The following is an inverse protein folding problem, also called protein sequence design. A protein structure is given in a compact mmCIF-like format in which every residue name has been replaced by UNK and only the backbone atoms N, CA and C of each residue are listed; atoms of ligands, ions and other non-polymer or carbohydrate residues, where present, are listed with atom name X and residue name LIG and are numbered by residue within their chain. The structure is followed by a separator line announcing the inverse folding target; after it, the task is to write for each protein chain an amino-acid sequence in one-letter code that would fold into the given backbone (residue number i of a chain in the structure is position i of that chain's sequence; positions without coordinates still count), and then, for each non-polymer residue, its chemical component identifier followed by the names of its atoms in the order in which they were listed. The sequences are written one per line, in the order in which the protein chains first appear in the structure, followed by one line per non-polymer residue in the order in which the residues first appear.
data_IF_017193118882
#
_entry.id   IF_017193118882
#
_cell.length_a   1.000
_cell.length_b   1.000
_cell.length_c   1.000
_cell.angle_alpha   90.00
_cell.angle_beta   90.00
_cell.angle_gamma   90.00
#
_symmetry.space_group_name_H-M   'P 1'
#
loop_
_entity.id
_entity.type
_entity.pdbx_description
1 polymer ?
#
# COMPACT_ATOMS: atom_id res chain seq x y z
N UNK A 1 50.41 -25.25 -79.54
CA UNK A 1 51.72 -25.58 -78.91
C UNK A 1 52.21 -24.49 -77.80
N UNK A 2 52.38 -25.34 -76.70
CA UNK A 2 53.36 -24.69 -75.35
C UNK A 2 52.35 -24.52 -74.51
N UNK A 3 52.42 -25.26 -73.05
CA UNK A 3 53.05 -25.17 -72.26
C UNK A 3 52.88 -23.92 -71.10
N UNK A 4 52.39 -24.16 -69.68
CA UNK A 4 53.14 -24.35 -68.39
C UNK A 4 53.24 -23.57 -67.74
N UNK A 5 52.82 -22.96 -66.35
CA UNK A 5 53.30 -22.86 -65.43
C UNK A 5 52.19 -21.62 -64.71
N UNK A 6 51.56 -22.16 -63.58
CA UNK A 6 51.77 -22.70 -62.19
C UNK A 6 52.70 -21.47 -61.17
N UNK A 7 52.28 -20.75 -60.28
CA UNK A 7 52.42 -20.35 -59.03
C UNK A 7 51.15 -19.92 -58.60
N UNK A 8 50.42 -20.98 -57.43
CA UNK A 8 50.80 -20.35 -55.94
C UNK A 8 50.14 -19.20 -55.30
N UNK A 9 48.88 -19.22 -55.08
CA UNK A 9 49.12 -19.31 -53.27
C UNK A 9 49.47 -17.82 -52.62
N UNK A 10 48.95 -16.96 -52.00
CA UNK A 10 47.36 -17.25 -51.33
C UNK A 10 46.92 -15.80 -50.26
N UNK A 11 45.45 -16.16 -49.82
CA UNK A 11 44.87 -14.95 -48.98
C UNK A 11 45.15 -13.42 -49.01
N UNK A 12 43.74 -12.55 -48.52
CA UNK A 12 42.96 -12.53 -47.84
C UNK A 12 41.97 -11.54 -48.58
N UNK A 13 40.50 -12.30 -48.29
CA UNK A 13 39.48 -11.11 -48.66
C UNK A 13 39.28 -10.15 -47.56
N UNK A 14 39.28 -8.37 -48.19
CA UNK A 14 38.03 -7.74 -47.37
C UNK A 14 37.17 -7.34 -48.85
N UNK A 15 35.82 -7.64 -48.34
CA UNK A 15 34.27 -7.75 -49.21
C UNK A 15 34.47 -5.75 -49.25
N UNK A 16 33.94 -5.32 -50.07
CA UNK A 16 33.42 -4.08 -50.57
C UNK A 16 31.77 -4.09 -50.16
N UNK A 17 31.30 -3.05 -48.70
CA UNK A 17 29.83 -2.96 -48.76
C UNK A 17 29.81 -1.75 -48.78
N UNK A 18 28.83 -1.51 -49.76
CA UNK A 18 28.44 -0.11 -49.62
C UNK A 18 27.62 0.97 -48.65
N UNK A 19 27.88 2.25 -48.77
CA UNK A 19 27.57 3.13 -47.60
C UNK A 19 25.92 3.27 -47.42
N UNK A 20 26.24 3.51 -45.89
CA UNK A 20 24.55 4.03 -45.71
C UNK A 20 24.69 5.43 -44.78
N UNK A 21 23.89 6.51 -45.42
CA UNK A 21 23.77 7.79 -44.51
C UNK A 21 23.52 7.82 -43.45
N UNK A 22 24.12 7.88 -42.17
CA UNK A 22 23.33 7.83 -40.96
C UNK A 22 22.11 9.17 -40.96
N UNK A 23 20.79 8.51 -40.32
CA UNK A 23 19.92 9.12 -39.71
C UNK A 23 20.74 9.25 -38.10
N UNK A 24 20.54 10.57 -37.33
CA UNK A 24 20.54 10.81 -35.97
C UNK A 24 19.29 10.02 -35.24
N UNK A 25 19.75 8.83 -34.44
CA UNK A 25 18.99 8.00 -33.63
C UNK A 25 18.04 8.94 -32.63
N UNK A 26 16.77 9.23 -32.69
CA UNK A 26 15.80 9.80 -31.81
C UNK A 26 15.80 9.12 -30.74
N UNK A 27 16.80 9.40 -29.88
CA UNK A 27 16.91 8.92 -28.17
C UNK A 27 14.97 9.90 -27.59
N UNK A 28 14.53 8.35 -27.88
CA UNK A 28 13.16 8.38 -27.08
C UNK A 28 13.40 8.83 -25.75
N UNK A 29 13.71 10.06 -25.44
CA UNK A 29 14.32 10.97 -23.86
C UNK A 29 12.72 11.10 -23.77
N UNK A 30 11.90 10.04 -23.54
CA UNK A 30 10.39 9.54 -22.36
C UNK A 30 11.59 10.48 -20.94
N UNK A 31 11.25 11.58 -20.69
CA UNK A 31 11.69 11.97 -19.32
C UNK A 31 10.74 11.59 -18.09
N UNK A 32 10.94 10.42 -17.66
CA UNK A 32 10.56 9.69 -16.72
C UNK A 32 9.54 10.95 -15.93
N UNK A 33 8.70 11.15 -15.42
CA UNK A 33 7.89 12.20 -15.07
C UNK A 33 8.25 11.56 -13.78
N UNK A 34 9.08 12.51 -12.87
CA UNK A 34 9.28 12.38 -11.50
C UNK A 34 8.42 12.99 -10.85
N UNK A 35 7.90 12.31 -9.52
CA UNK A 35 6.97 13.13 -9.21
C UNK A 35 7.50 13.38 -7.80
N UNK A 36 7.95 14.99 -7.51
CA UNK A 36 8.91 15.62 -6.76
C UNK A 36 7.71 16.19 -5.42
N UNK A 37 6.46 16.27 -5.03
CA UNK A 37 6.09 16.53 -4.15
C UNK A 37 4.62 15.93 -3.92
N UNK A 38 4.95 15.08 -2.64
CA UNK A 38 3.63 14.38 -2.15
C UNK A 38 2.56 15.46 -2.74
N UNK A 39 1.41 14.07 -2.88
CA UNK A 39 0.05 14.62 -3.43
C UNK A 39 -1.42 13.81 -2.84
N UNK A 40 -2.44 14.14 -2.10
CA UNK A 40 -3.35 13.55 -2.23
C UNK A 40 -4.59 13.54 -2.78
N UNK A 41 -5.18 12.54 -3.10
CA UNK A 41 -6.67 12.57 -3.70
C UNK A 41 -7.49 11.55 -3.11
N UNK A 42 -8.91 11.99 -2.69
CA UNK A 42 -9.86 10.89 -2.33
C UNK A 42 -10.71 9.80 -3.00
N UNK A 43 -10.42 10.11 -4.51
CA UNK A 43 -10.68 9.30 -5.78
C UNK A 43 -11.85 9.73 -5.74
N UNK A 44 -12.42 11.18 -5.92
CA UNK A 44 -13.83 11.46 -6.37
C UNK A 44 -13.96 11.81 -7.30
N UNK A 45 -13.07 11.69 -8.36
CA UNK A 45 -13.18 12.31 -9.48
C UNK A 45 -12.98 10.84 -10.93
N UNK A 46 -13.32 10.79 -11.93
CA UNK A 46 -13.25 9.54 -12.79
C UNK A 46 -12.09 9.28 -12.93
N UNK A 47 -10.88 10.67 -12.83
CA UNK A 47 -9.35 9.92 -13.41
C UNK A 47 -8.50 9.76 -12.58
N UNK A 48 -8.54 9.90 -11.48
CA UNK A 48 -7.72 9.66 -9.84
C UNK A 48 -8.65 8.37 -9.53
N UNK A 49 -9.84 8.04 -9.56
CA UNK A 49 -10.14 6.76 -9.61
C UNK A 49 -9.65 5.61 -10.81
N UNK A 50 -9.83 6.44 -11.68
CA UNK A 50 -9.38 5.10 -12.79
C UNK A 50 -8.03 4.84 -12.59
N UNK A 51 -7.26 5.98 -12.49
CA UNK A 51 -5.25 5.86 -12.04
C UNK A 51 -5.13 4.66 -10.75
N UNK A 52 -6.11 5.19 -9.73
CA UNK A 52 -6.15 4.28 -8.79
C UNK A 52 -6.42 2.57 -8.59
N UNK A 53 -7.38 2.50 -9.66
CA UNK A 53 -7.85 1.41 -9.98
C UNK A 53 -6.46 0.25 -10.72
N UNK A 54 -6.11 1.14 -12.06
CA UNK A 54 -5.62 0.56 -12.79
C UNK A 54 -4.06 0.24 -11.98
N UNK A 55 -3.40 1.28 -11.15
CA UNK A 55 -2.16 0.72 -10.23
C UNK A 55 -2.34 -0.06 -8.97
N UNK A 56 -3.37 -0.46 -8.57
CA UNK A 56 -3.64 -1.20 -8.24
C UNK A 56 -4.24 -2.69 -8.40
N UNK A 57 -4.53 -2.80 -9.55
CA UNK A 57 -5.21 -3.94 -10.66
C UNK A 57 -3.64 -4.54 -11.23
N UNK A 58 -2.78 -3.73 -11.24
CA UNK A 58 -1.32 -4.15 -12.24
C UNK A 58 -0.29 -4.70 -11.12
N UNK A 59 -0.60 -3.80 -9.63
CA UNK A 59 0.54 -4.70 -8.46
C UNK A 59 0.12 -5.64 -7.56
N UNK A 60 -1.10 -5.53 -7.95
CA UNK A 60 -1.65 -6.51 -6.46
C UNK A 60 -3.06 -7.72 -7.52
N UNK A 61 -3.34 -7.33 -8.68
CA UNK A 61 -4.31 -8.34 -9.12
C UNK A 61 -3.90 -9.46 -10.21
N UNK A 62 -2.49 -8.64 -11.03
CA UNK A 62 -2.01 -9.12 -12.61
C UNK A 62 -1.49 -10.62 -12.59
N UNK A 63 -1.51 -10.99 -11.23
CA UNK A 63 -0.82 -12.08 -11.37
C UNK A 63 -2.22 -13.47 -10.61
N UNK A 64 -3.38 -12.88 -9.89
CA UNK A 64 -3.96 -13.71 -9.20
C UNK A 64 -5.61 -12.84 -9.05
N UNK A 65 -6.20 -13.80 -9.52
CA UNK A 65 -7.69 -13.53 -9.47
C UNK A 65 -8.48 -13.19 -8.21
N UNK A 66 -7.89 -13.69 -6.82
CA UNK A 66 -8.39 -13.29 -6.10
C UNK A 66 -8.23 -12.40 -5.80
N UNK A 67 -6.85 -12.20 -5.86
CA UNK A 67 -6.15 -10.64 -5.09
C UNK A 67 -7.09 -9.69 -6.08
N UNK A 68 -7.06 -10.23 -7.57
CA UNK A 68 -7.86 -8.89 -8.35
C UNK A 68 -9.04 -8.22 -8.23
N UNK A 69 -9.96 -9.49 -7.37
CA UNK A 69 -10.92 -9.71 -7.20
C UNK A 69 -11.66 -8.51 -5.45
N UNK A 70 -10.16 -8.92 -5.02
CA UNK A 70 -10.15 -7.86 -3.92
C UNK A 70 -9.99 -6.52 -3.82
N UNK A 71 -9.43 -6.33 -5.03
CA UNK A 71 -8.96 -4.59 -5.63
C UNK A 71 -10.54 -4.20 -6.00
N UNK A 72 -11.45 -5.01 -6.48
CA UNK A 72 -12.38 -4.63 -7.34
C UNK A 72 -13.34 -4.33 -6.18
N UNK A 73 -13.15 -5.17 -4.78
CA UNK A 73 -14.04 -4.95 -3.61
C UNK A 73 -14.06 -3.51 -2.60
N UNK A 74 -12.38 -3.33 -2.84
CA UNK A 74 -12.00 -2.18 -1.77
C UNK A 74 -12.44 -1.30 -3.23
N UNK A 75 -12.53 -1.21 -4.71
CA UNK A 75 -12.79 0.54 -5.26
C UNK A 75 -14.63 0.52 -5.12
N UNK A 76 -15.26 -0.43 -4.79
CA UNK A 76 -16.13 -0.43 -4.84
C UNK A 76 -16.93 -0.12 -3.35
N UNK A 77 -16.00 -0.19 -2.22
CA UNK A 77 -16.35 0.50 -1.20
C UNK A 77 -16.29 1.95 -1.09
N UNK A 78 -14.89 2.50 -1.90
CA UNK A 78 -14.23 3.51 -2.11
C UNK A 78 -15.38 4.28 -2.82
N UNK A 79 -15.69 3.99 -3.74
CA UNK A 79 -16.82 4.70 -4.61
C UNK A 79 -18.77 4.59 -3.70
N UNK A 80 -18.76 3.47 -3.00
CA UNK A 80 -20.03 3.74 -2.17
C UNK A 80 -19.93 5.01 -1.53
N UNK A 81 -18.47 4.69 -0.04
CA UNK A 81 -18.71 5.88 0.67
C UNK A 81 -18.57 7.41 -0.12
N UNK A 82 -17.74 7.41 -1.27
CA UNK A 82 -17.49 8.94 -2.12
C UNK A 82 -18.86 9.05 -2.43
N UNK A 83 -19.63 8.64 -3.57
CA UNK A 83 -21.38 8.58 -3.78
C UNK A 83 -22.26 9.12 -2.26
N UNK A 84 -21.88 8.26 -0.97
CA UNK A 84 -22.42 8.84 -0.03
C UNK A 84 -22.10 10.19 1.01
N UNK A 85 -21.21 10.39 1.02
CA UNK A 85 -20.51 11.56 1.42
C UNK A 85 -20.79 12.68 0.80
N UNK A 86 -20.99 12.12 -0.57
CA UNK A 86 -21.30 13.52 -1.20
C UNK A 86 -19.76 13.91 -1.67
N UNK A 87 -19.19 13.57 -3.19
CA UNK A 87 -18.12 13.41 -3.71
C UNK A 87 -17.47 15.21 -3.77
N UNK A 88 -18.82 16.21 -4.13
CA UNK A 88 -18.39 17.69 -3.91
C UNK A 88 -17.44 17.85 -2.58
N UNK A 89 -17.28 17.09 -1.62
CA UNK A 89 -17.30 17.28 -0.31
C UNK A 89 -15.76 17.10 -0.06
N UNK A 90 -14.97 16.42 -1.07
CA UNK A 90 -13.79 15.42 -1.51
C UNK A 90 -12.93 16.10 -2.27
N UNK A 91 -11.75 15.34 -2.39
CA UNK A 91 -10.72 16.19 -3.12
C UNK A 91 -10.97 14.74 -4.52
N UNK A 92 -11.12 15.55 -5.50
CA UNK A 92 -11.04 14.79 -7.00
C UNK A 92 -9.51 14.66 -7.38
N UNK A 93 -8.81 15.38 -7.75
CA UNK A 93 -8.01 16.01 -8.19
C UNK A 93 -6.96 15.40 -7.12
N UNK A 94 -5.44 14.99 -7.49
CA UNK A 94 -4.52 15.01 -6.93
C UNK A 94 -3.95 16.31 -6.15
N UNK A 95 -3.73 16.96 -4.69
CA UNK A 95 -3.45 18.27 -4.34
C UNK A 95 -2.17 17.89 -3.58
N UNK A 96 -1.47 19.00 -3.56
CA UNK A 96 -0.03 19.23 -2.78
C UNK A 96 -0.51 19.31 -1.24
N UNK A 97 -1.91 18.71 -0.92
CA UNK A 97 -2.57 19.33 0.42
C UNK A 97 -2.22 17.51 1.27
N UNK A 98 -1.56 17.51 2.16
CA UNK A 98 -1.47 15.92 2.62
C UNK A 98 -2.46 16.44 4.58
N UNK A 99 -2.55 17.38 4.38
CA UNK A 99 -3.86 17.83 5.70
C UNK A 99 -4.92 18.63 5.35
N UNK A 100 -5.94 18.35 4.54
CA UNK A 100 -7.32 18.40 3.74
C UNK A 100 -7.93 18.76 5.50
N UNK A 101 -8.57 19.50 5.38
CA UNK A 101 -9.47 20.05 6.09
C UNK A 101 -11.03 19.27 5.52
N UNK A 102 -11.60 18.16 6.26
CA UNK A 102 -12.97 17.70 5.97
C UNK A 102 -14.16 18.58 7.36
N UNK A 103 -15.05 19.02 6.27
CA UNK A 103 -15.91 19.05 7.43
C UNK A 103 -16.71 17.17 7.89
N UNK A 104 -16.13 16.93 8.55
CA UNK A 104 -16.70 15.52 9.10
C UNK A 104 -17.89 15.28 9.80
N UNK A 105 -18.82 16.23 10.39
CA UNK A 105 -19.76 16.39 10.77
C UNK A 105 -20.60 16.59 9.25
N UNK A 106 -20.47 16.99 8.23
CA UNK A 106 -21.51 17.12 7.11
C UNK A 106 -20.82 15.68 6.44
N UNK A 107 -19.63 15.43 6.82
CA UNK A 107 -19.72 13.81 5.82
C UNK A 107 -20.19 12.77 6.37
N UNK A 108 -20.39 12.83 8.30
CA UNK A 108 -20.77 11.79 8.94
C UNK A 108 -22.34 12.19 8.96
N UNK A 109 -23.01 13.34 8.55
CA UNK A 109 -23.97 12.97 8.28
C UNK A 109 -24.87 12.80 7.27
N UNK A 110 -24.37 13.09 5.90
CA UNK A 110 -24.43 12.07 4.33
C UNK A 110 -24.37 10.98 4.48
N UNK A 111 -23.31 10.10 4.90
CA UNK A 111 -23.13 8.64 5.83
C UNK A 111 -24.25 7.82 5.97
N UNK A 112 -24.47 8.67 7.32
CA UNK A 112 -26.14 8.43 7.90
C UNK A 112 -26.93 8.15 7.03
N UNK A 113 -27.39 8.95 6.68
CA UNK A 113 -28.68 9.15 5.95
C UNK A 113 -28.91 8.22 4.02
N UNK A 114 -27.48 8.35 3.69
CA UNK A 114 -27.65 7.26 2.80
C UNK A 114 -28.06 6.03 2.97
N UNK A 115 -28.48 5.84 1.86
CA UNK A 115 -28.73 4.07 1.51
C UNK A 115 -27.10 3.39 0.84
N UNK A 116 -26.40 3.01 2.02
CA UNK A 116 -25.28 2.38 1.67
C UNK A 116 -24.97 0.72 1.41
N UNK A 117 -23.81 0.56 0.42
CA UNK A 117 -24.10 -0.68 0.41
C UNK A 117 -23.27 -1.61 1.56
N UNK A 118 -22.32 -0.81 1.38
CA UNK A 118 -21.22 -1.38 2.51
C UNK A 118 -20.87 -0.96 4.04
N UNK A 119 -20.43 -1.60 5.07
CA UNK A 119 -20.24 -0.92 6.21
C UNK A 119 -19.09 0.14 6.10
N UNK A 120 -18.98 1.19 7.13
CA UNK A 120 -17.24 1.78 7.24
C UNK A 120 -16.47 0.87 7.71
N UNK A 121 -15.27 0.77 7.06
CA UNK A 121 -14.22 0.16 7.26
C UNK A 121 -13.03 1.11 7.73
N UNK A 122 -12.04 0.33 8.24
CA UNK A 122 -10.76 0.77 8.68
C UNK A 122 -9.65 1.08 8.25
N UNK A 123 -8.29 0.87 8.60
CA UNK A 123 -7.14 1.06 7.80
C UNK A 123 -6.83 -0.40 7.84
N UNK A 124 -7.05 -1.20 8.97
CA UNK A 124 -6.69 -2.63 9.27
C UNK A 124 -7.49 -3.45 7.93
N UNK A 125 -8.74 -3.19 8.34
CA UNK A 125 -10.12 -4.16 7.05
C UNK A 125 -9.55 -3.98 5.96
N UNK A 126 -9.10 -2.50 5.52
CA UNK A 126 -8.92 -2.31 3.70
C UNK A 126 -7.30 -2.55 3.12
N UNK A 127 -6.00 -2.46 4.38
CA UNK A 127 -4.89 -2.93 3.96
C UNK A 127 -5.03 -4.14 3.79
N UNK A 128 -5.44 -4.96 4.93
CA UNK A 128 -5.65 -6.53 4.76
C UNK A 128 -6.43 -7.17 3.74
N UNK A 129 -7.66 -6.61 3.42
CA UNK A 129 -8.25 -6.80 2.01
C UNK A 129 -7.35 -6.87 0.79
N UNK A 130 -6.53 -5.91 0.83
CA UNK A 130 -6.08 -5.50 -0.53
C UNK A 130 -4.44 -6.40 -0.02
N UNK A 131 -4.14 -7.01 0.72
CA UNK A 131 -3.16 -7.79 0.29
C UNK A 131 -3.06 -9.61 0.71
N UNK A 132 -4.29 -10.27 1.38
CA UNK A 132 -4.42 -11.44 1.99
C UNK A 132 -3.85 -12.17 0.95
N UNK A 133 -4.32 -12.35 0.20
CA UNK A 133 -4.39 -13.69 -1.39
C UNK A 133 -2.84 -13.74 -1.90
N UNK A 134 -2.40 -12.67 -1.51
CA UNK A 134 -0.86 -12.31 -1.87
C UNK A 134 0.24 -12.41 -0.55
N UNK A 135 -0.63 -12.60 0.57
CA UNK A 135 0.13 -13.08 1.91
C UNK A 135 -0.10 -14.68 2.14
N UNK A 136 1.01 -14.84 3.37
CA UNK A 136 0.80 -16.69 3.68
C UNK A 136 1.49 -15.88 5.31
N UNK A 137 0.32 -17.27 5.83
CA UNK A 137 0.57 -16.98 7.07
C UNK A 137 1.86 -18.79 7.05
N UNK A 138 2.52 -18.82 8.30
CA UNK A 138 3.42 -19.68 8.15
C UNK A 138 3.66 -20.57 9.63
N UNK A 139 2.58 -20.04 10.69
CA UNK A 139 2.64 -20.50 11.81
C UNK A 139 1.38 -20.55 12.06
N UNK A 140 0.82 -21.80 12.67
CA UNK A 140 -0.73 -22.08 13.52
C UNK A 140 -0.38 -21.28 14.85
N UNK A 141 -1.59 -20.41 15.42
CA UNK A 141 -1.55 -19.94 16.72
C UNK A 141 -3.04 -19.45 16.70
N UNK A 142 -3.44 -19.54 18.43
CA UNK A 142 -4.70 -18.82 17.94
C UNK A 142 -4.46 -17.10 18.45
N UNK A 143 -5.00 -16.16 17.87
CA UNK A 143 -5.06 -15.06 17.93
C UNK A 143 -5.08 -14.47 19.23
N UNK A 144 -4.81 -13.23 19.60
CA UNK A 144 -5.16 -12.50 20.69
C UNK A 144 -5.70 -11.35 19.54
N UNK A 145 -7.21 -11.15 20.11
CA UNK A 145 -8.05 -10.45 19.15
C UNK A 145 -9.06 -9.37 20.08
N UNK A 146 -8.36 -9.38 21.26
CA UNK A 146 -9.29 -8.39 21.93
C UNK A 146 -9.29 -6.65 21.56
N UNK A 147 -8.27 -6.40 20.63
CA UNK A 147 -8.55 -5.00 20.19
C UNK A 147 -8.58 -4.86 18.89
N UNK A 148 -9.68 -6.02 18.61
CA UNK A 148 -10.39 -6.06 16.76
C UNK A 148 -11.84 -6.40 16.80
N UNK A 149 -12.80 -5.96 18.11
CA UNK A 149 -14.09 -6.17 18.19
C UNK A 149 -14.98 -4.77 17.39
N UNK A 150 -14.29 -3.75 17.04
CA UNK A 150 -14.78 -3.12 15.86
C UNK A 150 -14.54 -3.84 14.82
N UNK A 151 -13.40 -4.20 13.90
CA UNK A 151 -12.59 -4.46 13.11
C UNK A 151 -13.88 -5.88 12.71
N UNK A 152 -13.94 -6.65 13.45
CA UNK A 152 -14.68 -7.86 13.66
C UNK A 152 -16.41 -7.80 13.53
N UNK A 153 -16.78 -6.83 13.96
CA UNK A 153 -18.74 -6.24 13.63
C UNK A 153 -18.85 -5.69 12.84
N UNK A 154 -17.70 -5.05 11.61
CA UNK A 154 -17.47 -4.26 10.71
C UNK A 154 -17.47 -4.93 9.46
N UNK A 155 -16.32 -6.04 9.83
CA UNK A 155 -16.38 -7.39 8.62
C UNK A 155 -17.44 -8.51 8.90
N UNK A 156 -17.76 -8.60 9.95
CA UNK A 156 -19.48 -9.41 9.72
C UNK A 156 -20.59 -9.11 8.96
N UNK A 157 -20.90 -7.39 9.79
CA UNK A 157 -21.84 -6.60 8.72
C UNK A 157 -21.82 -6.67 7.47
N UNK A 158 -20.41 -6.25 6.98
CA UNK A 158 -20.33 -6.34 5.10
C UNK A 158 -19.90 -7.64 4.29
N UNK A 159 -19.45 -8.85 5.72
CA UNK A 159 -19.42 -10.24 5.15
C UNK A 159 -17.82 -10.00 4.19
N UNK A 160 -17.14 -8.96 5.04
CA UNK A 160 -16.30 -8.55 4.24
C UNK A 160 -15.10 -10.20 3.85
N UNK A 161 -14.81 -10.71 4.89
CA UNK A 161 -13.99 -11.90 4.45
C UNK A 161 -14.59 -13.16 4.54
N UNK A 162 -14.14 -14.18 4.15
CA UNK A 162 -14.86 -15.58 4.65
C UNK A 162 -13.96 -15.95 5.87
N UNK A 163 -14.39 -17.35 6.24
CA UNK A 163 -14.08 -17.62 7.56
C UNK A 163 -12.15 -17.60 7.84
N UNK A 164 -11.58 -18.26 6.67
CA UNK A 164 -10.35 -18.31 6.79
C UNK A 164 -9.06 -16.87 6.60
N UNK A 165 -9.92 -16.08 5.77
CA UNK A 165 -9.70 -15.29 5.86
C UNK A 165 -9.56 -13.56 7.20
N UNK A 166 -11.53 -14.20 8.05
CA UNK A 166 -11.68 -13.76 9.18
C UNK A 166 -10.31 -14.26 10.34
N UNK A 167 -9.97 -15.67 10.36
CA UNK A 167 -9.52 -16.38 10.94
C UNK A 167 -7.72 -15.59 11.01
N UNK A 168 -7.43 -15.36 9.50
CA UNK A 168 -5.91 -14.82 9.20
C UNK A 168 -6.02 -13.27 9.42
N UNK A 169 -7.22 -12.68 9.60
CA UNK A 169 -6.97 -11.03 10.00
C UNK A 169 -6.83 -11.25 11.63
N UNK A 170 -7.53 -11.69 12.35
CA UNK A 170 -7.52 -12.00 13.51
C UNK A 170 -5.90 -12.48 13.98
N UNK A 171 -5.48 -13.34 12.98
CA UNK A 171 -3.65 -12.92 13.81
C UNK A 171 -3.08 -12.17 13.11
N UNK A 172 -3.30 -11.72 12.03
CA UNK A 172 -2.08 -10.50 11.28
C UNK A 172 -1.91 -9.44 12.42
N UNK A 173 -3.34 -8.96 13.16
CA UNK A 173 -3.68 -7.92 13.89
C UNK A 173 -3.65 -8.32 15.85
N UNK A 174 -3.32 -9.49 15.41
CA UNK A 174 -3.43 -9.93 17.30
C UNK A 174 -2.22 -8.72 18.08
N UNK A 175 -2.62 -8.43 18.95
CA UNK A 175 -1.67 -7.93 19.81
C UNK A 175 -0.69 -8.55 20.23
N UNK A 176 0.75 -7.79 20.31
CA UNK A 176 1.82 -8.91 20.61
C UNK A 176 2.17 -8.61 22.19
N UNK A 177 2.56 -9.80 22.94
CA UNK A 177 3.03 -9.71 24.58
C UNK A 177 4.49 -8.54 24.15
N UNK A 178 4.62 -7.63 25.01
CA UNK A 178 6.08 -7.29 25.18
C UNK A 178 6.55 -6.72 26.76
N UNK A 179 7.86 -6.16 26.36
CA UNK A 179 8.09 -5.49 27.59
C UNK A 179 7.55 -4.12 28.19
N UNK A 180 8.24 -3.76 29.38
CA UNK A 180 7.76 -1.91 28.99
C UNK A 180 8.96 -1.02 28.62
N UNK A 181 9.80 -1.54 27.36
CA UNK A 181 10.61 -0.81 27.17
C UNK A 181 9.86 0.37 26.47
N UNK A 182 10.47 1.30 26.24
CA UNK A 182 9.82 2.89 25.65
C UNK A 182 11.08 2.92 24.23
N UNK A 183 12.05 2.27 24.03
CA UNK A 183 12.69 2.15 23.08
C UNK A 183 12.19 1.20 21.42
N UNK A 184 11.87 2.35 20.63
CA UNK A 184 11.32 2.01 19.27
C UNK A 184 11.91 0.84 18.70
N UNK A 185 13.23 0.75 18.61
CA UNK A 185 14.10 -0.13 17.86
C UNK A 185 13.73 -1.66 18.49
N UNK A 186 14.31 -1.54 20.03
CA UNK A 186 13.93 -2.95 20.55
C UNK A 186 12.19 -3.29 20.75
N UNK A 187 10.98 -2.57 20.71
CA UNK A 187 9.61 -3.01 20.31
C UNK A 187 9.61 -2.94 19.11
N UNK A 188 10.37 -2.51 18.16
CA UNK A 188 10.66 -3.05 16.53
C UNK A 188 10.63 -4.23 16.45
N UNK A 189 12.00 -4.67 17.06
CA UNK A 189 12.41 -6.38 17.14
C UNK A 189 11.02 -7.27 17.92
N UNK A 190 10.45 -6.93 18.58
CA UNK A 190 9.41 -7.73 19.18
C UNK A 190 8.12 -8.01 17.35
N UNK A 191 7.62 -7.07 17.11
CA UNK A 191 6.79 -7.04 16.09
C UNK A 191 7.81 -7.75 14.55
N UNK A 192 8.97 -7.51 14.76
CA UNK A 192 9.37 -8.18 13.48
C UNK A 192 10.03 -9.63 13.49
N UNK A 193 9.71 -10.41 14.97
CA UNK A 193 9.86 -11.56 15.30
C UNK A 193 8.30 -12.22 15.22
N UNK A 194 7.23 -11.48 15.61
CA UNK A 194 5.70 -11.63 14.86
C UNK A 194 5.60 -11.67 13.82
N UNK A 195 6.06 -10.58 12.83
CA UNK A 195 5.95 -10.45 11.38
C UNK A 195 6.40 -11.79 10.52
N UNK A 196 7.74 -11.78 11.16
CA UNK A 196 8.28 -13.05 10.48
C UNK A 196 7.54 -14.21 9.93
N UNK A 197 6.62 -14.72 11.02
CA UNK A 197 5.62 -15.51 10.29
C UNK A 197 4.76 -15.15 8.84
N UNK A 198 4.85 -13.97 8.55
CA UNK A 198 3.95 -13.39 7.41
C UNK A 198 5.55 -14.00 6.03
N UNK A 199 4.44 -13.84 5.20
CA UNK A 199 4.70 -13.28 3.77
C UNK A 199 3.76 -12.03 3.22
N UNK A 200 4.55 -11.11 2.52
CA UNK A 200 4.26 -10.13 2.17
C UNK A 200 4.03 -10.01 0.50
N UNK A 201 3.20 -8.99 0.06
CA UNK A 201 3.12 -9.15 -1.19
C UNK A 201 4.42 -9.33 -2.05
N UNK A 202 4.74 -9.42 -3.04
CA UNK A 202 5.82 -8.91 -3.53
C UNK A 202 5.76 -7.89 -4.60
N UNK A 203 4.76 -7.30 -5.14
CA UNK A 203 5.03 -5.62 -5.90
C UNK A 203 3.96 -4.46 -4.79
N UNK A 204 4.08 -4.92 -3.26
CA UNK A 204 3.18 -4.20 -2.85
C UNK A 204 3.82 -4.16 -1.57
N UNK A 205 4.24 -2.91 -0.21
CA UNK A 205 4.36 -2.66 0.91
C UNK A 205 3.44 -2.72 1.92
N UNK A 206 3.24 -3.50 2.87
CA UNK A 206 2.32 -3.40 4.04
C UNK A 206 3.35 -2.20 4.77
N UNK A 207 2.42 -1.05 5.40
CA UNK A 207 3.61 0.25 6.19
C UNK A 207 2.51 0.11 7.31
N UNK A 208 3.27 0.00 7.83
CA UNK A 208 2.18 -0.21 9.22
C UNK A 208 2.70 1.07 10.47
N UNK A 209 2.53 1.20 11.38
CA UNK A 209 2.18 2.01 12.65
C UNK A 209 1.81 1.41 13.64
N UNK A 210 3.04 0.64 14.36
CA UNK A 210 2.66 0.06 16.08
C UNK A 210 2.40 0.94 16.92
N UNK A 211 1.55 0.86 17.73
CA UNK A 211 1.26 1.14 19.08
C UNK A 211 1.93 0.73 20.30
N UNK A 212 2.15 1.00 21.12
CA UNK A 212 2.68 0.56 22.58
C UNK A 212 1.09 0.62 23.70
N UNK A 213 0.61 -0.12 24.44
CA UNK A 213 -0.26 -0.01 24.85
C UNK A 213 -0.37 -0.79 26.66
N UNK A 214 0.24 0.04 27.53
CA UNK A 214 0.01 -0.66 28.70
C UNK A 214 -1.62 -0.48 29.59
N UNK A 215 -2.31 -0.58 29.11
CA UNK A 215 -3.46 -0.57 30.04
C UNK A 215 -4.03 -2.01 30.80
N UNK A 216 -3.65 -2.98 30.28
CA UNK A 216 -3.98 -4.40 30.94
C UNK A 216 -2.89 -5.28 30.78
N UNK A 217 -1.26 -4.58 30.32
CA UNK A 217 -0.22 -5.38 30.00
C UNK A 217 0.65 -4.49 28.86
N UNK A 218 1.63 -5.01 28.80
CA UNK A 218 2.70 -4.34 27.61
C UNK A 218 2.64 -5.21 26.74
N UNK A 219 1.64 -4.73 25.97
CA UNK A 219 1.35 -4.83 24.27
C UNK A 219 1.64 -4.28 22.88
N UNK A 220 1.73 -4.54 22.09
CA UNK A 220 2.14 -3.81 20.80
C UNK A 220 0.69 -4.50 19.95
N UNK A 221 0.58 -3.66 19.21
CA UNK A 221 -0.29 -3.94 18.33
C UNK A 221 -0.16 -2.36 16.77
N UNK A 222 -0.77 -3.10 15.81
CA UNK A 222 -0.87 -2.16 14.71
C UNK A 222 -2.14 -1.11 14.87
N UNK A 223 -1.71 -0.28 15.02
CA UNK A 223 -2.81 0.85 15.22
C UNK A 223 -3.89 1.54 14.00
N UNK A 224 -2.37 1.42 12.80
CA UNK A 224 -2.55 1.87 11.33
C UNK A 224 -1.71 1.38 10.24
N UNK A 225 -2.44 1.31 8.93
CA UNK A 225 -1.95 0.42 8.15
C UNK A 225 -2.06 0.99 6.78
N UNK A 226 -1.65 0.50 5.65
CA UNK A 226 -1.89 1.27 4.21
C UNK A 226 -1.23 0.06 3.33
N UNK A 227 -1.35 0.11 2.28
CA UNK A 227 -0.92 -0.48 1.07
C UNK A 227 0.12 0.43 0.01
N UNK A 228 1.49 0.67 0.00
CA UNK A 228 2.35 1.10 -0.78
C UNK A 228 2.64 0.38 -1.91
N UNK A 229 2.65 1.17 -3.16
CA UNK A 229 3.22 0.21 -4.30
C UNK A 229 3.49 1.14 -5.28
N UNK A 230 4.60 0.97 -5.97
CA UNK A 230 5.63 1.47 -6.84
C UNK A 230 4.36 1.74 -8.39
N UNK A 231 4.96 2.88 -8.38
CA UNK A 231 4.51 3.92 -9.96
C UNK A 231 5.37 4.50 -10.34
N UNK A 232 5.56 4.81 -11.56
CA UNK A 232 6.43 5.50 -12.64
C UNK A 232 6.71 7.41 -11.57
N UNK A 233 7.93 7.41 -11.51
CA UNK A 233 8.49 8.53 -10.67
C UNK A 233 8.18 8.15 -9.38
N UNK A 234 7.90 7.38 -8.37
CA UNK A 234 7.77 7.61 -7.20
C UNK A 234 6.42 6.19 -6.71
N UNK A 235 5.71 6.49 -5.88
CA UNK A 235 4.99 5.33 -4.71
C UNK A 235 3.97 5.95 -4.93
N UNK A 236 2.74 4.90 -4.75
CA UNK A 236 1.23 5.70 -4.57
C UNK A 236 0.76 4.54 -3.33
N UNK A 237 0.35 5.47 -1.92
CA UNK A 237 0.02 4.74 -0.46
C UNK A 237 -1.70 4.64 -0.44
N UNK A 238 -2.16 3.60 -0.54
CA UNK A 238 -3.66 3.62 -0.27
C UNK A 238 -4.14 3.32 1.05
N UNK A 239 -4.50 4.32 1.96
CA UNK A 239 -5.44 3.95 3.30
C UNK A 239 -6.51 4.44 3.34
N UNK A 240 -6.94 3.94 4.80
CA UNK A 240 -8.46 4.79 5.31
C UNK A 240 -7.84 5.07 6.67
N UNK A 241 -7.93 6.05 7.26
CA UNK A 241 -7.56 6.48 8.40
C UNK A 241 -8.43 5.52 9.64
N UNK A 242 -9.52 6.21 9.48
CA UNK A 242 -10.55 5.66 10.70
C UNK A 242 -12.13 5.26 9.70
N UNK A 243 -13.21 4.83 10.59
CA UNK A 243 -13.98 4.14 9.94
C UNK A 243 -15.08 5.71 9.14
N UNK A 244 -14.85 6.65 9.59
CA UNK A 244 -15.76 7.76 9.20
C UNK A 244 -14.74 8.33 8.14
N UNK A 245 -13.14 8.48 8.38
CA UNK A 245 -12.94 9.47 7.17
C UNK A 245 -12.61 9.11 5.87
N UNK A 246 -12.18 10.09 4.93
CA UNK A 246 -12.04 9.39 3.28
C UNK A 246 -11.43 8.43 3.31
N UNK A 247 -11.14 7.67 2.45
CA UNK A 247 -10.35 6.84 1.59
C UNK A 247 -9.60 7.89 0.83
N UNK A 248 -8.19 7.73 1.01
CA UNK A 248 -6.83 8.46 0.91
C UNK A 248 -6.31 8.02 -0.16
N UNK A 249 -5.33 8.11 -1.77
CA UNK A 249 -4.67 7.62 -2.41
C UNK A 249 -3.53 9.26 -2.58
N UNK A 250 -2.56 8.73 -1.55
CA UNK A 250 -1.26 9.19 -1.61
C UNK A 250 -0.28 9.42 -2.32
N UNK A 251 0.49 10.00 -3.41
CA UNK A 251 1.74 9.85 -4.46
C UNK A 251 2.99 10.42 -3.08
N UNK A 252 3.61 9.33 -3.50
CA UNK A 252 5.18 10.10 -2.70
C UNK A 252 6.77 10.06 -3.47
N UNK A 253 7.31 10.64 -3.54
CA UNK A 253 8.62 10.33 -4.75
C UNK A 253 9.46 9.24 -4.26
N UNK A 254 9.01 9.26 -3.05
CA UNK A 254 9.73 8.29 -2.39
C UNK A 254 9.44 7.30 -1.01
N UNK A 255 9.77 5.85 -0.64
CA UNK A 255 9.14 5.48 0.10
C UNK A 255 9.23 6.22 1.47
N UNK A 256 10.54 7.03 1.80
CA UNK A 256 10.96 7.48 3.09
C UNK A 256 9.66 8.62 3.36
N UNK A 257 9.53 9.04 2.11
CA UNK A 257 8.44 10.73 2.08
C UNK A 257 7.04 9.72 2.71
N UNK A 258 6.61 8.64 2.52
CA UNK A 258 6.07 7.91 2.99
C UNK A 258 5.70 7.50 4.77
N UNK A 259 6.86 7.01 5.10
CA UNK A 259 7.79 6.82 6.67
C UNK A 259 7.61 8.30 7.50
N UNK A 260 8.19 9.17 6.89
CA UNK A 260 8.03 10.53 7.68
C UNK A 260 6.40 10.91 7.89
N UNK A 261 5.96 11.13 6.80
CA UNK A 261 4.26 11.14 6.67
C UNK A 261 3.49 10.76 7.78
N UNK A 262 3.95 9.02 8.04
CA UNK A 262 3.19 8.59 8.98
C UNK A 262 3.72 8.83 10.46
N UNK A 263 4.83 8.90 10.49
CA UNK A 263 5.93 9.69 11.55
C UNK A 263 4.60 11.04 12.14
N UNK A 264 4.98 12.05 11.54
CA UNK A 264 4.41 13.12 11.51
C UNK A 264 2.98 13.22 11.86
N UNK A 265 2.13 12.63 11.08
CA UNK A 265 0.98 12.08 11.89
C UNK A 265 0.24 11.61 12.86
N UNK A 266 1.02 10.63 13.36
CA UNK A 266 1.18 10.17 14.54
C UNK A 266 1.80 10.30 16.05
N UNK A 267 2.62 11.07 15.95
CA UNK A 267 3.70 12.12 16.39
C UNK A 267 2.74 12.76 18.13
N UNK A 268 1.68 12.72 17.92
CA UNK A 268 0.83 13.15 19.03
C UNK A 268 0.06 12.02 19.91
N UNK A 269 0.44 11.11 19.06
CA UNK A 269 -0.15 9.63 19.81
C UNK A 269 0.89 9.38 20.64
N UNK A 270 0.95 9.97 21.95
CA UNK A 270 2.29 9.80 22.93
C UNK A 270 2.17 9.16 24.43
N UNK A 271 2.08 8.09 25.37
CA UNK A 271 1.58 8.16 26.29
C UNK A 271 3.44 8.45 27.00
N UNK A 272 3.98 8.85 28.22
CA UNK A 272 4.83 9.05 28.52
C UNK A 272 5.51 7.67 29.19
N UNK A 273 4.33 6.97 29.69
CA UNK A 273 4.59 5.08 30.35
C UNK A 273 5.04 4.08 28.78
N UNK A 274 4.44 4.84 27.60
CA UNK A 274 5.23 3.62 26.86
C UNK A 274 5.77 3.87 25.70
N UNK A 275 6.12 3.28 24.69
CA UNK A 275 7.03 3.57 23.36
C UNK A 275 6.38 4.77 22.70
N UNK A 276 7.07 5.77 21.94
CA UNK A 276 6.29 6.20 21.37
C UNK A 276 5.78 5.39 19.47
N UNK A 277 4.69 5.81 19.04
CA UNK A 277 4.47 4.88 17.97
C UNK A 277 6.10 4.88 17.13
N UNK A 278 5.75 3.72 16.03
CA UNK A 278 6.88 3.73 15.48
C UNK A 278 6.55 2.84 14.05
N UNK A 279 7.05 3.17 12.80
CA UNK A 279 6.85 2.51 11.34
C UNK A 279 7.46 1.45 11.13
N UNK A 280 6.79 0.33 10.83
CA UNK A 280 7.32 -1.06 10.16
C UNK A 280 6.79 -1.00 8.25
N UNK A 281 8.00 -1.41 7.94
CA UNK A 281 7.43 -1.45 6.33
C UNK A 281 7.69 -3.31 5.88
N UNK A 282 6.68 -3.71 5.70
CA UNK A 282 6.30 -5.33 5.46
C UNK A 282 7.48 -6.31 6.75
N UNK A 283 6.93 -5.66 7.52
CA UNK A 283 7.45 -6.52 9.21
C UNK A 283 8.50 -6.08 9.50
N UNK A 284 9.48 -4.71 8.76
CA UNK A 284 10.71 -4.91 9.47
C UNK A 284 10.56 -3.17 9.76
N UNK A 285 11.33 -3.29 10.93
CA UNK A 285 10.96 -1.55 11.49
C UNK A 285 12.13 -0.37 10.56
N UNK A 286 11.21 1.04 10.62
CA UNK A 286 11.70 1.82 9.41
C UNK A 286 12.05 3.08 10.10
N UNK A 287 11.24 3.02 11.28
CA UNK A 287 11.63 3.83 12.26
C UNK A 287 10.86 5.31 12.76
#
# INVERSE_FOLDING_TARGET
MKKILLSLIIFGAVFAGCGKKDMPDKADNKAKTEIKTASLSNMANEDSFKFVEGVLKENLGADNDMAAANVDKFLAMVKDYNQSVGEKNLIGDFKEDLKPSYDSGVLIENRQKAEKKFPDTNCRINAFLLAIDNMKERKSGAADDEILFMDEEKIKEGKIFDRDNEEAFKKFFSRVPTDASKEPIKQGKVMEDYLAYWSFPAKADLISVVIHDNLDGNYLFIGHIGVLVKIEGGYLFVEKISFEEPYQAIKFPEKKACYDYLKEKFKDYTDPATCPPFVMDNGKYVG
#
